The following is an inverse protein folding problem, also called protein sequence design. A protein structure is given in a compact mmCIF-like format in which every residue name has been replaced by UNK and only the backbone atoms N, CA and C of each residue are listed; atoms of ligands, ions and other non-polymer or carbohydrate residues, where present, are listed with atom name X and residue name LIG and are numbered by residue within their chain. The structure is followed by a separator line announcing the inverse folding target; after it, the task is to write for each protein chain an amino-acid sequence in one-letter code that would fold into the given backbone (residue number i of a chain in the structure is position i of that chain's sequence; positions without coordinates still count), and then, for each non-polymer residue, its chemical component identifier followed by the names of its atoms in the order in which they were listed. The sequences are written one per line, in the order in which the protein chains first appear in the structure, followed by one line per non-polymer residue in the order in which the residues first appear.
data_IF_701730954212
#
_entry.id   IF_701730954212
#
_cell.length_a   1.000
_cell.length_b   1.000
_cell.length_c   1.000
_cell.angle_alpha   90.00
_cell.angle_beta   90.00
_cell.angle_gamma   90.00
#
_symmetry.space_group_name_H-M   'P 1'
#
loop_
_entity.id
_entity.type
_entity.pdbx_description
1 polymer ?
#
# COMPACT_ATOMS: atom_id res chain seq x y z
N UNK A 1 -48.58 -21.66 -10.74
CA UNK A 1 -47.72 -21.90 -11.96
C UNK A 1 -46.41 -21.98 -11.65
N UNK A 2 -46.07 -23.27 -10.77
CA UNK A 2 -44.42 -23.52 -10.29
C UNK A 2 -43.41 -22.84 -9.87
N UNK A 3 -43.19 -22.65 -8.44
CA UNK A 3 -42.51 -24.10 -7.35
C UNK A 3 -41.41 -24.02 -7.53
N UNK A 4 -40.43 -23.90 -7.24
CA UNK A 4 -39.05 -25.21 -7.50
C UNK A 4 -38.19 -24.65 -8.46
N UNK A 5 -36.80 -24.10 -8.35
CA UNK A 5 -35.67 -25.26 -8.21
C UNK A 5 -34.59 -24.83 -7.58
N UNK A 6 -34.18 -25.12 -6.04
CA UNK A 6 -32.54 -25.87 -6.20
C UNK A 6 -31.49 -25.07 -6.32
N UNK A 7 -30.83 -24.94 -4.95
CA UNK A 7 -30.19 -25.10 -3.98
C UNK A 7 -28.73 -25.75 -4.77
N UNK A 8 -27.86 -25.77 -4.19
CA UNK A 8 -26.27 -26.32 -4.32
C UNK A 8 -25.50 -26.23 -5.58
N UNK A 9 -23.99 -25.59 -5.20
CA UNK A 9 -23.19 -26.16 -3.67
C UNK A 9 -21.94 -25.40 -4.09
N UNK A 10 -21.07 -25.37 -2.40
CA UNK A 10 -19.97 -25.53 -2.38
C UNK A 10 -18.57 -25.13 -3.23
N UNK A 11 -17.97 -24.30 -2.71
CA UNK A 11 -16.23 -24.75 -2.10
C UNK A 11 -15.84 -23.29 -1.99
N UNK A 12 -15.12 -23.51 -0.63
CA UNK A 12 -14.03 -22.64 0.12
C UNK A 12 -12.95 -22.30 -0.60
N UNK A 13 -12.51 -22.07 -1.48
CA UNK A 13 -11.13 -21.62 -2.20
C UNK A 13 -10.46 -20.95 -1.06
N UNK A 14 -9.81 -21.27 -0.74
CA UNK A 14 -8.20 -20.97 0.06
C UNK A 14 -7.71 -19.84 -0.71
N UNK A 15 -7.87 -18.84 0.01
CA UNK A 15 -6.91 -17.78 -0.60
C UNK A 15 -5.59 -18.21 -0.24
N UNK A 16 -4.39 -18.44 -1.23
CA UNK A 16 -3.13 -18.45 -0.99
C UNK A 16 -2.47 -17.61 -1.60
N UNK A 17 -2.35 -16.54 -1.10
CA UNK A 17 -1.57 -15.57 -1.91
C UNK A 17 0.12 -16.19 -1.93
N UNK A 18 0.30 -16.49 -3.26
CA UNK A 18 1.41 -16.95 -4.10
C UNK A 18 2.17 -16.01 -4.24
N UNK A 19 3.70 -15.83 -2.93
CA UNK A 19 4.88 -14.94 -4.01
C UNK A 19 5.26 -15.64 -4.47
N UNK A 20 5.35 -14.69 -5.90
CA UNK A 20 7.19 -15.61 -6.52
C UNK A 20 7.75 -13.93 -6.72
N UNK A 21 8.62 -14.49 -6.44
CA UNK A 21 10.32 -13.26 -6.42
C UNK A 21 10.49 -13.45 -7.57
N UNK A 22 10.52 -12.90 -8.63
CA UNK A 22 11.58 -12.35 -9.86
C UNK A 22 12.45 -11.52 -9.59
N UNK A 23 13.29 -11.26 -9.68
CA UNK A 23 14.07 -9.77 -9.64
C UNK A 23 14.93 -9.37 -10.99
N UNK A 24 15.02 -8.37 -11.15
CA UNK A 24 16.17 -7.10 -11.83
C UNK A 24 14.88 -6.74 -12.52
N UNK A 25 15.51 -5.25 -12.96
CA UNK A 25 16.43 -4.43 -12.33
C UNK A 25 16.22 -2.92 -13.32
N UNK A 26 16.46 -1.58 -12.27
CA UNK A 26 17.42 -0.74 -13.11
C UNK A 26 17.18 0.48 -12.37
N UNK A 27 18.41 1.15 -11.97
CA UNK A 27 18.32 2.44 -12.09
C UNK A 27 17.36 4.16 -12.20
N UNK A 28 17.72 4.74 -11.33
CA UNK A 28 18.04 6.07 -11.59
C UNK A 28 17.74 7.28 -10.60
N UNK A 29 18.73 7.77 -9.74
CA UNK A 29 18.92 8.56 -8.96
C UNK A 29 18.46 9.06 -7.56
N UNK A 30 19.59 9.41 -6.55
CA UNK A 30 18.73 9.67 -5.15
C UNK A 30 18.07 11.51 -5.24
N UNK A 31 17.18 11.22 -4.49
CA UNK A 31 16.37 12.26 -4.07
C UNK A 31 16.92 12.92 -2.88
N UNK A 32 17.94 14.29 -2.73
CA UNK A 32 17.48 14.77 -1.21
C UNK A 32 16.69 14.24 0.03
N UNK A 33 17.56 13.77 1.47
CA UNK A 33 16.18 13.08 1.97
C UNK A 33 16.16 14.64 2.74
N UNK A 34 14.91 14.54 3.04
CA UNK A 34 13.77 15.04 4.24
C UNK A 34 14.30 13.88 5.18
N UNK A 35 13.94 14.65 6.54
CA UNK A 35 14.33 14.02 7.58
C UNK A 35 13.22 12.85 7.53
N UNK A 36 12.73 11.33 8.02
CA UNK A 36 12.15 10.31 8.06
C UNK A 36 10.68 10.96 8.52
N UNK A 37 10.99 11.63 9.90
CA UNK A 37 9.71 12.22 10.36
C UNK A 37 8.77 12.93 9.67
N UNK A 38 9.39 14.34 8.81
CA UNK A 38 8.44 14.91 8.10
C UNK A 38 7.97 14.30 6.90
N UNK A 39 8.95 13.49 6.12
CA UNK A 39 8.45 12.59 5.51
C UNK A 39 6.92 11.50 5.95
N UNK A 40 7.09 11.26 7.50
CA UNK A 40 6.26 9.88 7.78
C UNK A 40 4.71 10.63 7.95
N UNK A 41 4.68 12.14 8.36
CA UNK A 41 3.72 12.99 8.44
C UNK A 41 2.69 13.20 7.35
N UNK A 42 3.50 13.30 6.03
CA UNK A 42 2.82 13.50 5.52
C UNK A 42 2.04 11.90 4.65
N UNK A 43 2.55 10.86 4.80
CA UNK A 43 2.04 9.83 4.57
C UNK A 43 0.84 9.43 5.79
N UNK A 44 0.95 9.90 6.82
CA UNK A 44 -0.31 9.88 7.76
C UNK A 44 -1.41 10.93 7.10
N UNK A 45 -1.26 12.42 6.46
CA UNK A 45 -2.00 13.08 6.02
C UNK A 45 -2.32 12.84 4.48
N UNK A 46 -1.79 11.84 3.78
CA UNK A 46 -2.18 10.78 2.39
C UNK A 46 -3.11 9.70 3.08
N UNK A 47 -3.62 9.28 4.39
CA UNK A 47 -4.21 7.95 4.63
C UNK A 47 -5.32 8.19 5.83
N UNK A 48 -5.04 9.53 6.43
CA UNK A 48 -6.18 9.86 6.93
C UNK A 48 -5.88 11.29 7.24
N UNK A 49 -7.62 11.87 7.37
CA UNK A 49 -7.62 13.39 7.81
C UNK A 49 -9.36 13.26 8.50
N UNK A 50 -8.91 14.24 9.62
CA UNK A 50 -10.14 14.58 10.02
C UNK A 50 -10.75 13.35 10.51
N UNK A 51 -9.74 12.36 11.13
CA UNK A 51 -10.90 10.81 11.60
C UNK A 51 -10.82 10.25 10.20
N UNK A 52 -11.03 10.17 10.06
CA UNK A 52 -11.41 9.72 8.53
C UNK A 52 -10.44 8.86 7.59
N UNK A 53 -10.21 7.68 7.36
CA UNK A 53 -9.45 6.98 6.45
C UNK A 53 -9.19 7.79 4.82
N UNK A 54 -8.51 8.13 4.34
CA UNK A 54 -8.53 9.20 2.52
C UNK A 54 -7.06 7.82 1.82
N UNK A 55 -7.06 8.11 1.09
CA UNK A 55 -6.09 7.41 0.06
C UNK A 55 -5.39 8.44 -0.95
N UNK A 56 -4.33 8.87 -0.84
CA UNK A 56 -3.45 9.61 -1.35
C UNK A 56 -4.39 11.49 -2.20
N UNK A 57 -5.28 11.50 -0.65
CA UNK A 57 -6.54 12.71 -0.53
C UNK A 57 -6.99 12.57 -2.17
N UNK A 58 -7.54 11.19 -2.65
CA UNK A 58 -8.31 11.33 -3.76
C UNK A 58 -9.65 10.72 -3.04
N UNK A 59 -10.96 11.36 -3.91
CA UNK A 59 -11.87 11.13 -3.72
C UNK A 59 -12.27 9.24 -3.77
N UNK A 60 -12.84 8.72 -2.74
CA UNK A 60 -13.02 7.09 -3.08
C UNK A 60 -13.74 6.82 -4.51
N UNK A 61 -14.72 7.74 -5.07
CA UNK A 61 -15.10 7.40 -6.28
C UNK A 61 -14.84 8.32 -7.29
N UNK A 62 -13.57 7.39 -8.27
CA UNK A 62 -12.77 8.55 -9.15
C UNK A 62 -12.52 7.23 -10.02
N UNK A 63 -12.50 7.85 -11.18
CA UNK A 63 -12.26 6.78 -12.27
C UNK A 63 -10.52 6.42 -12.37
N UNK A 64 -10.04 5.55 -12.89
CA UNK A 64 -8.73 5.26 -13.79
C UNK A 64 -7.51 6.57 -13.83
N UNK A 65 -8.49 7.05 -14.93
CA UNK A 65 -8.24 8.51 -16.02
C UNK A 65 -7.59 9.44 -15.24
N UNK A 66 -8.97 9.76 -14.78
CA UNK A 66 -8.78 10.89 -13.37
C UNK A 66 -7.52 10.43 -12.28
N UNK A 67 -7.34 9.96 -11.96
CA UNK A 67 -6.19 9.35 -11.00
C UNK A 67 -4.49 9.37 -11.67
N UNK A 68 -4.71 8.88 -12.69
CA UNK A 68 -3.73 8.60 -13.90
C UNK A 68 -3.03 10.58 -13.87
N UNK A 69 -4.24 11.19 -14.23
CA UNK A 69 -4.15 12.71 -14.40
C UNK A 69 -3.69 13.29 -13.08
N UNK A 70 -4.58 13.11 -12.21
CA UNK A 70 -4.38 14.07 -10.95
C UNK A 70 -2.61 13.65 -10.21
N UNK A 71 -2.48 12.70 -10.27
CA UNK A 71 -1.52 12.06 -9.95
C UNK A 71 -0.09 12.31 -10.91
N UNK A 72 0.04 12.77 -12.21
CA UNK A 72 0.45 12.90 -13.00
C UNK A 72 1.40 11.18 -13.56
N UNK A 73 0.98 10.44 -13.07
CA UNK A 73 1.32 8.99 -13.61
C UNK A 73 2.16 8.99 -14.99
N UNK A 74 3.07 8.39 -15.19
CA UNK A 74 3.14 8.09 -16.64
C UNK A 74 2.51 6.90 -16.67
N UNK A 75 1.93 6.77 -18.07
CA UNK A 75 0.79 6.31 -18.38
C UNK A 75 1.44 4.74 -18.71
N UNK A 76 2.07 3.49 -17.57
CA UNK A 76 2.59 2.71 -17.51
C UNK A 76 1.43 1.63 -17.38
N UNK A 77 0.52 1.33 -18.49
CA UNK A 77 -0.28 0.41 -17.99
C UNK A 77 0.01 -1.07 -17.24
N UNK A 78 -0.37 -0.93 -16.15
CA UNK A 78 -0.38 -2.18 -15.21
C UNK A 78 -0.95 -3.08 -16.70
N UNK A 79 -0.47 -4.46 -16.37
CA UNK A 79 -0.69 -5.64 -16.98
C UNK A 79 -2.44 -5.71 -16.49
N UNK A 80 -2.37 -5.55 -15.41
CA UNK A 80 -4.25 -5.53 -14.64
C UNK A 80 -4.70 -4.43 -15.00
N UNK A 81 -5.64 -4.60 -15.46
CA UNK A 81 -6.69 -3.39 -15.86
C UNK A 81 -7.55 -3.16 -14.83
N UNK A 82 -7.29 -3.56 -13.17
CA UNK A 82 -7.73 -2.72 -12.21
C UNK A 82 -6.67 -1.97 -11.62
N UNK A 83 -5.29 -2.09 -11.54
CA UNK A 83 -4.75 -1.43 -11.25
C UNK A 83 -3.81 -0.91 -11.94
N UNK A 84 -3.34 0.87 -10.84
CA UNK A 84 -2.16 1.94 -11.28
C UNK A 84 -0.50 1.92 -10.60
N UNK A 85 0.58 1.76 -10.79
CA UNK A 85 1.39 1.56 -10.26
C UNK A 85 2.39 2.84 -10.75
N UNK A 86 2.31 3.82 -9.90
CA UNK A 86 2.96 4.92 -9.60
C UNK A 86 4.24 5.18 -8.63
N UNK A 87 5.16 5.89 -8.79
CA UNK A 87 6.21 6.54 -7.91
C UNK A 87 6.21 7.04 -6.87
N UNK A 88 6.05 6.95 -5.55
CA UNK A 88 5.49 7.17 -4.26
C UNK A 88 6.57 8.58 -4.03
N UNK A 89 5.96 9.91 -3.84
CA UNK A 89 6.37 10.98 -3.60
C UNK A 89 6.64 11.86 -2.15
N UNK A 90 6.92 10.80 -0.95
CA UNK A 90 6.60 10.68 0.12
C UNK A 90 8.33 11.40 0.38
N UNK A 91 8.55 12.33 0.97
CA UNK A 91 10.36 12.62 1.04
C UNK A 91 11.10 11.66 2.26
N UNK A 92 11.16 10.88 1.78
CA UNK A 92 11.81 9.35 2.69
C UNK A 92 13.20 9.22 1.92
N UNK A 93 14.03 8.87 3.25
CA UNK A 93 15.45 8.91 2.50
C UNK A 93 15.76 8.23 1.32
N UNK A 94 17.00 8.67 0.94
CA UNK A 94 17.18 8.01 -0.83
C UNK A 94 17.50 6.85 -0.81
N UNK A 95 17.45 5.89 0.02
CA UNK A 95 17.93 4.72 0.51
C UNK A 95 16.37 3.68 0.05
N UNK A 96 15.22 4.77 0.55
CA UNK A 96 14.59 3.94 0.35
C UNK A 96 13.45 4.00 -0.97
N UNK A 97 12.84 3.42 -1.58
CA UNK A 97 12.22 3.47 -2.82
C UNK A 97 10.63 3.33 -2.36
N UNK A 98 10.07 4.20 -2.68
CA UNK A 98 8.68 3.98 -2.56
C UNK A 98 7.54 3.59 -4.05
N UNK A 99 7.26 3.00 -3.87
CA UNK A 99 5.89 2.66 -4.31
C UNK A 99 4.67 2.97 -3.79
N UNK A 100 3.64 3.45 -5.04
CA UNK A 100 2.58 3.52 -4.47
C UNK A 100 1.14 2.50 -5.24
N UNK A 101 0.43 1.82 -4.98
CA UNK A 101 -0.29 1.32 -5.78
C UNK A 101 -1.79 1.47 -5.53
N UNK A 102 -2.32 2.18 -6.86
CA UNK A 102 -3.79 2.04 -6.79
C UNK A 102 -4.59 1.00 -7.40
N UNK A 103 -5.50 0.60 -6.49
CA UNK A 103 -6.98 -0.53 -6.79
C UNK A 103 -7.72 -0.15 -7.14
N UNK A 104 -8.27 -0.52 -7.88
CA UNK A 104 -9.82 0.18 -8.51
C UNK A 104 -10.62 -1.10 -8.40
N UNK A 105 -11.96 -1.08 -7.75
CA UNK A 105 -13.02 -1.92 -7.90
C UNK A 105 -14.13 -1.39 -9.36
N UNK A 106 -14.55 -1.66 -10.12
CA UNK A 106 -15.71 -1.04 -10.82
C UNK A 106 -15.26 -0.27 -11.76
N UNK A 107 -13.82 0.17 -11.70
CA UNK A 107 -13.49 1.76 -12.57
C UNK A 107 -13.50 2.61 -11.85
N UNK A 108 -14.19 2.52 -10.88
CA UNK A 108 -14.54 3.47 -9.84
C UNK A 108 -14.32 3.84 -8.77
N UNK A 109 -14.26 2.58 -7.66
CA UNK A 109 -14.13 2.73 -6.29
C UNK A 109 -12.38 2.55 -6.49
N UNK A 110 -11.59 3.69 -5.65
CA UNK A 110 -9.99 3.54 -5.28
C UNK A 110 -9.75 3.30 -4.18
N UNK A 111 -8.61 2.46 -4.01
CA UNK A 111 -8.05 1.95 -2.90
C UNK A 111 -6.72 2.08 -2.80
N UNK A 112 -5.91 1.59 -2.35
CA UNK A 112 -4.70 1.42 -2.68
C UNK A 112 -3.39 0.98 -1.23
N UNK A 113 -2.04 0.87 -1.80
CA UNK A 113 -0.85 0.50 -1.26
C UNK A 113 0.38 1.45 -1.05
N UNK A 114 0.74 1.37 0.07
CA UNK A 114 2.52 2.08 -0.20
C UNK A 114 3.71 0.68 0.23
N UNK A 115 4.07 0.91 -0.73
CA UNK A 115 5.17 -0.62 -1.06
C UNK A 115 6.83 0.68 -0.32
N UNK A 116 7.10 0.53 0.70
CA UNK A 116 8.62 0.75 0.90
C UNK A 116 9.89 -0.53 0.48
N UNK A 117 10.57 -0.13 -0.19
CA UNK A 117 11.57 -1.11 -0.71
C UNK A 117 13.35 -0.49 -0.16
N UNK A 118 14.46 -0.83 0.54
CA UNK A 118 15.38 -0.28 0.69
C UNK A 118 16.69 -1.97 0.69
N UNK A 119 17.51 -1.69 -0.24
CA UNK A 119 18.98 -2.66 0.18
C UNK A 119 19.54 -2.82 1.36
N UNK A 120 19.03 -2.26 2.50
CA UNK A 120 19.46 -1.74 3.79
C UNK A 120 18.37 -2.38 4.96
N UNK A 121 18.75 -3.36 5.37
CA UNK A 121 18.11 -4.33 6.47
C UNK A 121 17.98 -3.33 7.61
N UNK A 122 19.10 -3.19 8.12
CA UNK A 122 18.27 -2.06 9.26
C UNK A 122 18.47 -0.85 9.11
N UNK A 123 17.83 -0.22 8.17
CA UNK A 123 17.09 0.90 7.68
C UNK A 123 16.09 0.66 8.03
N UNK A 124 15.41 -0.65 6.65
CA UNK A 124 14.36 -1.19 6.72
C UNK A 124 13.62 -1.36 8.22
N UNK A 125 14.09 -1.82 9.29
CA UNK A 125 13.65 -2.40 10.91
C UNK A 125 13.47 -0.77 11.78
N UNK A 126 14.65 0.17 11.33
CA UNK A 126 14.13 1.09 12.17
C UNK A 126 12.62 2.15 11.30
N UNK A 127 13.08 2.32 9.78
CA UNK A 127 11.69 2.57 8.85
C UNK A 127 10.08 1.96 9.23
N UNK A 128 10.34 0.27 9.73
CA UNK A 128 9.21 0.08 10.33
C UNK A 128 8.83 0.37 11.92
N UNK A 129 9.66 0.48 12.65
CA UNK A 129 9.81 0.62 13.83
C UNK A 129 9.06 2.44 13.89
N UNK A 130 9.45 3.41 13.08
CA UNK A 130 8.43 4.55 12.82
C UNK A 130 7.80 4.67 12.41
N UNK A 131 6.89 3.66 11.61
CA UNK A 131 5.87 3.53 10.78
C UNK A 131 5.12 3.41 11.88
N UNK A 132 5.31 2.40 12.29
CA UNK A 132 4.67 1.70 13.83
C UNK A 132 4.07 2.41 14.80
N UNK A 133 5.31 3.44 15.04
CA UNK A 133 4.62 5.07 15.86
C UNK A 133 3.90 5.52 15.60
N UNK A 134 4.31 6.11 14.16
CA UNK A 134 3.57 7.44 13.56
C UNK A 134 2.06 6.69 13.74
N UNK A 135 1.55 5.11 13.06
CA UNK A 135 0.27 4.66 13.07
C UNK A 135 -0.54 4.40 14.43
N UNK A 136 0.70 4.12 15.68
CA UNK A 136 0.40 3.59 16.43
C UNK A 136 -0.32 4.97 16.98
N UNK A 137 0.16 6.16 16.75
CA UNK A 137 -0.33 7.66 17.95
C UNK A 137 -1.26 8.28 17.47
N UNK A 138 -1.78 7.99 15.78
CA UNK A 138 -2.37 8.74 15.08
C UNK A 138 -3.91 8.01 14.71
N UNK A 139 -3.95 6.50 14.58
CA UNK A 139 -4.64 5.73 14.14
C UNK A 139 -5.49 4.79 14.90
N UNK A 140 -6.85 4.55 15.09
CA UNK A 140 -7.48 3.47 15.23
C UNK A 140 -6.54 1.72 15.89
N UNK A 141 -6.66 1.15 16.66
CA UNK A 141 -5.98 -0.41 16.47
C UNK A 141 -6.69 -0.92 14.87
N UNK A 142 -5.81 -1.69 14.51
CA UNK A 142 -5.72 -1.87 13.00
C UNK A 142 -7.23 -3.19 13.42
N UNK A 143 -8.11 -3.62 12.72
CA UNK A 143 -8.57 -4.47 12.18
C UNK A 143 -8.54 -5.60 12.00
N UNK A 144 -7.20 -5.85 11.15
CA UNK A 144 -6.23 -7.47 11.40
C UNK A 144 -4.60 -7.26 11.54
N UNK A 145 -4.04 -8.08 11.91
CA UNK A 145 -2.98 -7.92 12.41
C UNK A 145 -2.29 -7.38 13.88
N UNK A 146 -1.34 -7.91 14.44
CA UNK A 146 -0.88 -7.09 15.08
C UNK A 146 0.16 -5.77 14.84
N UNK A 147 -0.57 -5.02 15.51
CA UNK A 147 0.61 -3.65 14.67
C UNK A 147 2.72 -3.78 15.34
N UNK A 148 2.56 -4.85 16.27
CA UNK A 148 3.65 -4.64 16.31
C UNK A 148 4.64 -5.62 15.24
N UNK A 149 3.86 -6.60 14.39
CA UNK A 149 4.73 -7.02 13.11
C UNK A 149 5.39 -5.87 12.35
N UNK A 150 5.48 -4.67 12.52
CA UNK A 150 6.25 -3.52 12.28
C UNK A 150 7.28 -3.51 13.30
N UNK A 151 7.51 -3.57 14.57
CA UNK A 151 8.31 -4.13 14.88
C UNK A 151 9.70 -5.02 14.70
N UNK A 152 9.00 -6.17 14.09
CA UNK A 152 9.60 -7.36 13.51
C UNK A 152 9.69 -7.23 11.95
N UNK A 153 10.29 -5.89 11.59
CA UNK A 153 10.28 -5.56 10.29
C UNK A 153 11.28 -6.92 9.68
N UNK A 154 12.23 -7.13 10.42
CA UNK A 154 13.57 -8.27 9.97
C UNK A 154 12.69 -10.05 9.86
N UNK A 155 11.97 -10.23 10.65
CA UNK A 155 11.41 -11.46 10.53
C UNK A 155 9.75 -11.31 9.12
N UNK A 156 9.52 -10.29 9.59
CA UNK A 156 8.22 -9.99 8.99
C UNK A 156 9.05 -9.62 6.85
N UNK A 157 10.24 -9.39 6.89
CA UNK A 157 10.52 -8.98 5.42
C UNK A 157 10.64 -10.60 4.77
N UNK A 158 10.58 -11.74 5.86
CA UNK A 158 10.93 -12.98 4.88
C UNK A 158 9.75 -13.95 5.10
N UNK A 159 8.70 -13.48 5.89
CA UNK A 159 7.50 -14.40 5.96
C UNK A 159 6.26 -13.57 5.22
N UNK A 160 6.50 -12.39 5.06
CA UNK A 160 5.06 -11.22 4.75
C UNK A 160 4.39 -11.04 5.97
N UNK A 161 3.53 -10.26 5.58
CA UNK A 161 2.49 -9.55 7.10
C UNK A 161 2.09 -8.51 6.65
N UNK A 162 0.57 -8.62 6.66
CA UNK A 162 -0.30 -7.43 6.23
C UNK A 162 -0.97 -7.10 7.84
N UNK A 163 -0.93 -5.89 7.76
CA UNK A 163 -1.81 -5.01 8.70
C UNK A 163 -2.82 -3.90 7.95
N UNK A 164 -4.14 -4.58 8.23
CA UNK A 164 -5.04 -3.58 7.59
C UNK A 164 -6.27 -2.84 8.67
N UNK A 165 -6.57 -1.42 8.82
CA UNK A 165 -7.31 -0.52 9.53
C UNK A 165 -8.56 -0.28 8.61
#
# INVERSE_FOLDING_TARGET
MNITKTLIFCIISVLCVVLIISGCGSNKQPVQGGSSSEGLDQLLAKTNQDGAFVFERLPWLISKQEVIEKQKLDNIQSKDADRLIGAGSIPLDASVKQTVIYNFQDDQLVSGEYWFTTSDKNHFVELGKELKGLFSKSLSEPQTGNIALLDQADVSAQQGGIVAW
#
